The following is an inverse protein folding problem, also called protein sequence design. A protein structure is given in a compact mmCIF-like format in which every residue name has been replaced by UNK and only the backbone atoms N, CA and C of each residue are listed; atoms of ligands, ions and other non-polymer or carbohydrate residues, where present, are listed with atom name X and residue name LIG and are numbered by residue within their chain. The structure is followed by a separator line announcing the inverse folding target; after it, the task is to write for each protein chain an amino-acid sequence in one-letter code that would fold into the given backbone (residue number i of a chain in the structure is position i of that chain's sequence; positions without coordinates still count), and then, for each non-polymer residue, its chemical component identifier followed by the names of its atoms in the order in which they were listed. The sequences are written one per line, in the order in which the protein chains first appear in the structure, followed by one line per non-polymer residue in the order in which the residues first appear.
data_IF_025366188765
#
_entry.id   IF_025366188765
#
_cell.length_a   1.000
_cell.length_b   1.000
_cell.length_c   1.000
_cell.angle_alpha   90.00
_cell.angle_beta   90.00
_cell.angle_gamma   90.00
#
_symmetry.space_group_name_H-M   'P 1'
#
loop_
_entity.id
_entity.type
_entity.pdbx_description
1 polymer ?
#
# COMPACT_ATOMS: atom_id res chain seq x y z
N UNK A 1 -11.83 -1.19 19.75
CA UNK A 1 -11.62 -1.68 18.22
C UNK A 1 -10.40 -2.06 18.08
N UNK A 2 -9.70 -2.94 18.04
CA UNK A 2 -8.47 -3.48 17.58
C UNK A 2 -7.63 -3.10 15.70
N UNK A 3 -6.74 -2.78 16.41
CA UNK A 3 -5.77 -2.03 15.35
C UNK A 3 -4.54 -3.63 15.14
N UNK A 4 -4.50 -3.63 13.82
CA UNK A 4 -3.29 -5.06 13.68
C UNK A 4 -2.51 -4.41 12.36
N UNK A 5 -2.39 -3.14 12.56
CA UNK A 5 -1.03 -2.45 12.07
C UNK A 5 -0.03 -2.10 13.24
N UNK A 6 0.75 -2.88 13.79
CA UNK A 6 1.20 -3.06 14.48
C UNK A 6 2.85 -4.28 14.07
N UNK A 7 3.73 -4.24 15.07
CA UNK A 7 4.51 -5.19 15.07
C UNK A 7 4.62 -6.65 14.68
N UNK A 8 3.15 -7.07 16.05
CA UNK A 8 3.06 -8.31 16.20
C UNK A 8 2.53 -8.80 14.60
N UNK A 9 1.85 -8.12 14.32
CA UNK A 9 0.80 -9.02 12.81
C UNK A 9 0.61 -8.09 11.65
N UNK A 10 1.90 -7.34 10.95
CA UNK A 10 2.29 -6.17 9.97
C UNK A 10 2.54 -7.56 9.16
N UNK A 11 2.82 -8.73 9.43
CA UNK A 11 3.33 -10.06 8.41
C UNK A 11 1.90 -10.49 7.89
N UNK A 12 1.49 -10.92 8.92
CA UNK A 12 0.10 -11.64 8.72
C UNK A 12 -0.84 -10.85 8.21
N UNK A 13 -1.02 -9.68 8.29
CA UNK A 13 -1.75 -8.77 7.08
C UNK A 13 -0.90 -8.58 6.01
N UNK A 14 -0.10 -8.57 5.73
CA UNK A 14 0.63 -8.66 3.86
C UNK A 14 0.47 -9.64 3.50
N UNK A 15 0.73 -11.36 4.16
CA UNK A 15 0.73 -12.29 3.97
C UNK A 15 -1.23 -12.17 3.27
N UNK A 16 -2.36 -11.73 4.63
CA UNK A 16 -3.88 -11.86 4.10
C UNK A 16 -3.93 -11.11 2.58
N UNK A 17 -3.62 -9.78 2.41
CA UNK A 17 -3.46 -9.16 1.14
C UNK A 17 -3.04 -9.73 0.19
N UNK A 18 -2.13 -10.37 -0.14
CA UNK A 18 -1.32 -10.84 -0.76
C UNK A 18 -2.60 -12.32 -1.65
N UNK A 19 -2.66 -12.94 -0.47
CA UNK A 19 -4.23 -13.65 -0.81
C UNK A 19 -5.31 -13.26 -1.72
N UNK A 20 -5.90 -11.87 -1.54
CA UNK A 20 -7.03 -11.64 -2.00
C UNK A 20 -7.20 -11.30 -4.02
N UNK A 21 -7.28 -12.17 -4.25
CA UNK A 21 -7.65 -11.88 -5.80
C UNK A 21 -9.12 -11.96 -6.09
N UNK A 22 -9.24 -10.50 -6.46
CA UNK A 22 -10.83 -10.28 -6.69
C UNK A 22 -10.59 -8.70 -7.52
N UNK A 23 -11.34 -8.91 -8.72
CA UNK A 23 -11.09 -7.40 -10.12
C UNK A 23 -12.41 -6.88 -9.82
N UNK A 24 -13.26 -6.84 -8.39
CA UNK A 24 -13.82 -5.67 -8.17
C UNK A 24 -13.81 -4.77 -7.66
N UNK A 25 -13.86 -3.85 -7.76
CA UNK A 25 -13.33 -2.07 -7.90
C UNK A 25 -13.13 -1.77 -6.54
N UNK A 26 -14.21 -2.20 -5.58
CA UNK A 26 -14.04 -1.73 -3.98
C UNK A 26 -12.97 -2.46 -3.22
N UNK A 27 -12.97 -3.75 -3.76
CA UNK A 27 -12.03 -4.39 -3.23
C UNK A 27 -10.50 -4.12 -3.31
N UNK A 28 -10.07 -3.60 -4.56
CA UNK A 28 -8.91 -3.02 -5.15
C UNK A 28 -8.52 -1.99 -4.25
N UNK A 29 -9.95 -1.03 -4.39
CA UNK A 29 -9.37 0.29 -3.61
C UNK A 29 -8.96 0.11 -2.14
N UNK A 30 -10.28 -1.04 -1.30
CA UNK A 30 -9.97 -1.11 -0.03
C UNK A 30 -8.34 -2.16 0.23
N UNK A 31 -8.29 -2.71 -0.67
CA UNK A 31 -6.88 -3.17 -0.66
C UNK A 31 -5.21 -1.95 -0.78
N UNK A 32 -6.18 -1.03 -1.51
CA UNK A 32 -4.75 -0.03 -1.87
C UNK A 32 -4.79 1.23 -0.60
N UNK A 33 -5.94 1.34 0.05
CA UNK A 33 -5.99 2.60 1.49
C UNK A 33 -5.35 1.91 2.41
N UNK A 34 -5.33 0.45 2.44
CA UNK A 34 -4.79 -0.16 3.46
C UNK A 34 -3.55 -0.63 3.63
N UNK A 35 -2.79 -0.77 2.15
CA UNK A 35 -1.47 -0.19 2.28
C UNK A 35 -1.16 1.22 2.32
N UNK A 36 -1.45 2.07 1.77
CA UNK A 36 -1.65 3.20 1.92
C UNK A 36 -1.55 3.87 3.54
N UNK A 37 -2.18 3.31 4.78
CA UNK A 37 -2.68 3.18 5.89
C UNK A 37 -1.35 2.40 6.75
N UNK A 38 -0.89 1.18 5.92
CA UNK A 38 0.44 0.46 6.60
C UNK A 38 1.49 1.36 6.30
N UNK A 39 1.83 1.98 5.43
CA UNK A 39 3.19 2.77 5.26
C UNK A 39 3.11 3.66 5.95
N UNK A 40 1.86 4.31 6.61
CA UNK A 40 1.83 5.58 7.59
C UNK A 40 2.50 5.22 8.96
N UNK A 41 2.51 4.05 9.19
CA UNK A 41 3.13 2.69 10.60
C UNK A 41 4.11 2.44 10.18
N UNK A 42 4.63 1.41 8.79
CA UNK A 42 5.81 0.77 8.55
C UNK A 42 5.81 1.17 6.92
N UNK A 43 6.78 2.11 6.79
CA UNK A 43 7.06 2.85 5.71
C UNK A 43 7.62 2.04 4.68
N UNK A 44 9.09 1.82 4.92
CA UNK A 44 10.11 1.12 4.39
C UNK A 44 9.42 -0.35 4.03
N UNK A 45 9.25 -1.19 4.50
CA UNK A 45 8.14 -3.01 4.89
C UNK A 45 7.11 -2.37 3.85
N UNK A 46 5.99 -1.35 4.05
CA UNK A 46 5.21 -1.21 2.93
C UNK A 46 5.32 -1.02 1.53
N UNK A 47 6.60 -0.39 1.53
CA UNK A 47 7.43 -0.04 0.26
C UNK A 47 7.85 -1.35 -0.66
N UNK A 48 8.51 -2.13 0.12
CA UNK A 48 8.80 -3.54 -0.33
C UNK A 48 7.93 -4.24 -0.58
N UNK A 49 6.61 -4.36 -0.22
CA UNK A 49 5.82 -5.16 -0.02
C UNK A 49 4.87 -4.47 -1.53
N UNK A 50 4.71 -3.25 -1.72
CA UNK A 50 3.77 -2.92 -2.62
C UNK A 50 4.79 -3.11 -4.64
N UNK A 51 6.21 -3.20 -4.44
CA UNK A 51 7.07 -3.48 -4.91
C UNK A 51 6.89 -5.59 -5.75
N UNK A 52 6.35 -5.99 -4.72
CA UNK A 52 6.31 -7.39 -4.92
C UNK A 52 5.61 -8.08 -6.11
N UNK A 53 5.66 -8.81 -6.95
CA UNK A 53 4.86 -9.04 -7.92
C UNK A 53 3.53 -9.90 -7.82
N UNK A 54 3.24 -10.05 -6.37
CA UNK A 54 1.90 -9.98 -6.11
C UNK A 54 1.42 -9.43 -6.19
N UNK A 55 1.12 -8.16 -5.87
CA UNK A 55 0.82 -6.78 -5.55
C UNK A 55 0.11 -6.49 -7.43
N UNK A 56 -0.87 -6.52 -8.14
CA UNK A 56 -1.56 -5.90 -9.24
C UNK A 56 -1.04 -4.52 -9.60
N UNK A 57 -0.59 -4.23 -10.28
CA UNK A 57 -0.42 -2.63 -10.62
C UNK A 57 -1.19 -1.65 -10.38
N UNK A 58 -2.76 -1.98 -10.47
CA UNK A 58 -3.72 -0.70 -10.65
C UNK A 58 -4.02 -0.53 -8.99
N UNK A 59 -3.85 -1.87 -8.44
CA UNK A 59 -3.77 -1.86 -6.85
C UNK A 59 -2.63 -1.23 -5.76
N UNK A 60 -1.32 -1.60 -6.54
CA UNK A 60 -0.24 -0.59 -6.05
C UNK A 60 -0.18 0.98 -6.51
N UNK A 61 -0.52 1.38 -7.68
CA UNK A 61 -0.31 2.62 -8.49
C UNK A 61 -1.41 3.56 -7.30
N UNK A 62 -2.69 2.80 -7.29
CA UNK A 62 -3.92 2.92 -6.34
C UNK A 62 -3.23 4.05 -4.80
N UNK A 63 -2.10 2.93 -4.20
CA UNK A 63 -1.38 2.86 -2.82
C UNK A 63 -0.94 4.24 -2.81
N UNK A 64 0.12 4.01 -3.67
CA UNK A 64 1.05 5.10 -4.27
C UNK A 64 0.38 6.90 -4.28
N UNK A 65 -0.74 6.78 -5.02
CA UNK A 65 -1.53 8.19 -5.18
C UNK A 65 -2.16 8.05 -3.66
N UNK A 66 -3.26 7.54 -3.14
CA UNK A 66 -3.33 7.88 -1.80
C UNK A 66 -1.91 7.93 -1.12
N UNK A 67 -1.05 7.33 -1.41
CA UNK A 67 -0.05 8.45 -0.10
C UNK A 67 0.29 9.56 -0.62
N UNK A 68 0.82 9.72 -2.00
CA UNK A 68 0.88 11.48 -2.37
C UNK A 68 -0.34 12.46 -1.82
N UNK A 69 -1.45 11.91 -1.60
CA UNK A 69 -2.63 12.66 -1.41
C UNK A 69 -2.38 12.93 0.29
N UNK A 70 -1.85 11.78 1.02
CA UNK A 70 -1.93 11.98 2.38
C UNK A 70 -0.78 13.09 3.34
N UNK A 71 -1.60 13.90 4.19
CA UNK A 71 -0.52 14.85 4.64
C UNK A 71 0.28 14.29 5.74
N UNK A 72 0.19 12.97 6.06
CA UNK A 72 0.59 12.03 7.77
C UNK A 72 2.00 11.74 7.20
N UNK A 73 2.22 11.61 5.62
CA UNK A 73 4.16 11.33 5.42
C UNK A 73 4.71 12.63 5.52
N UNK A 74 5.97 11.72 6.25
CA UNK A 74 7.18 13.10 5.98
C UNK A 74 7.50 13.88 4.80
N UNK A 75 8.34 15.04 4.44
CA UNK A 75 8.55 15.62 3.19
C UNK A 75 9.67 14.82 3.11
N UNK A 76 10.27 13.98 3.33
CA UNK A 76 11.45 12.94 2.81
C UNK A 76 10.87 11.39 2.34
N UNK A 77 9.95 11.11 3.33
CA UNK A 77 8.67 10.46 2.62
C UNK A 77 7.99 10.44 1.31
N UNK A 78 7.93 11.67 1.41
CA UNK A 78 7.16 11.76 0.06
C UNK A 78 7.66 12.28 -0.73
N UNK A 79 9.31 12.85 -1.00
CA UNK A 79 10.26 12.61 -1.82
C UNK A 79 10.13 11.23 -2.49
N UNK A 80 10.56 10.41 -1.62
CA UNK A 80 10.50 8.88 -2.08
C UNK A 80 9.43 8.41 -2.69
N UNK A 81 7.95 8.61 -2.21
CA UNK A 81 6.40 8.34 -3.13
C UNK A 81 6.26 8.96 -4.23
N UNK A 82 6.50 10.30 -4.36
CA UNK A 82 6.95 11.14 -5.67
C UNK A 82 7.38 10.20 -6.61
N UNK A 83 8.62 9.63 -6.71
CA UNK A 83 9.48 8.82 -7.55
C UNK A 83 9.09 7.59 -7.62
N UNK A 84 7.94 7.18 -6.72
CA UNK A 84 7.52 5.56 -7.22
C UNK A 84 6.35 6.18 -8.39
N UNK A 85 6.48 5.17 -9.68
CA UNK A 85 5.92 5.27 -10.61
C UNK A 85 4.73 4.60 -10.52
N UNK A 86 3.39 5.99 -11.41
CA UNK A 86 2.05 4.80 -11.49
C UNK A 86 2.79 4.02 -12.70
N UNK A 87 2.93 2.65 -12.99
CA UNK A 87 2.72 2.23 -13.92
C UNK A 87 1.55 2.30 -15.08
N UNK A 88 2.07 3.15 -16.11
CA UNK A 88 0.84 3.21 -17.00
C UNK A 88 0.16 1.59 -17.55
N UNK A 89 -0.97 1.74 -17.17
CA UNK A 89 -2.18 0.48 -17.86
C UNK A 89 -1.97 1.01 -19.04
N UNK A 90 -1.05 0.21 -20.05
CA UNK A 90 -1.87 0.03 -21.34
C UNK A 90 -3.22 -0.71 -21.60
#
# INVERSE_FOLDING_TARGET
MTNFLDEAHIDQVFAALRNVKHDGYYVKMALAWLYATAAVHFFELTLAELENEHIDAWTRNKAYQKMRESRRFTPEQQAVISKKKGHKLE
#
